data_IF_998494392887
#
_entry.id   IF_998494392887
#
_cell.length_a   1.000
_cell.length_b   1.000
_cell.length_c   1.000
_cell.angle_alpha   90.00
_cell.angle_beta   90.00
_cell.angle_gamma   90.00
#
_symmetry.space_group_name_H-M   'P 1'
#
loop_
_entity.id
_entity.type
_entity.pdbx_description
1 polymer ?
#
# COMPACT_ATOMS: atom_id res chain seq x y z
N UNK A 1 10.17 8.07 -1.12
CA UNK A 1 10.46 7.27 -1.60
C UNK A 1 8.31 6.87 -2.20
N UNK A 2 8.42 8.01 -2.93
CA UNK A 2 7.03 7.56 -3.77
C UNK A 2 7.10 8.63 -4.71
N UNK A 3 8.06 9.18 -5.56
CA UNK A 3 8.24 10.58 -6.48
C UNK A 3 9.03 10.02 -7.68
N UNK A 4 9.31 8.86 -7.37
CA UNK A 4 9.86 8.00 -8.97
C UNK A 4 8.60 7.53 -9.72
N UNK A 5 7.81 6.74 -8.82
CA UNK A 5 6.78 6.23 -9.97
C UNK A 5 5.97 7.73 -10.57
N UNK A 6 5.43 8.87 -10.00
CA UNK A 6 4.79 9.95 -10.23
C UNK A 6 5.51 10.61 -11.60
N UNK A 7 6.71 10.67 -11.09
CA UNK A 7 7.82 11.08 -12.68
C UNK A 7 7.82 10.17 -14.12
N UNK A 8 7.44 8.86 -13.93
CA UNK A 8 7.90 8.07 -14.55
C UNK A 8 6.30 7.70 -15.63
N UNK A 9 5.03 8.62 -14.84
CA UNK A 9 3.87 8.44 -15.93
C UNK A 9 3.68 9.55 -16.41
N UNK A 10 3.28 9.48 -17.56
CA UNK A 10 2.80 10.35 -18.70
C UNK A 10 1.28 10.93 -17.95
N UNK A 11 0.89 12.36 -18.03
CA UNK A 11 -0.25 13.19 -18.11
C UNK A 11 -1.62 11.89 -18.07
N UNK A 12 -2.39 12.00 -17.18
CA UNK A 12 -3.25 11.06 -17.38
C UNK A 12 -2.82 9.51 -17.23
N UNK A 13 -1.61 8.98 -16.67
CA UNK A 13 -1.18 7.64 -16.79
C UNK A 13 -2.11 7.05 -15.36
N UNK A 14 -1.78 5.51 -15.25
CA UNK A 14 -2.49 5.31 -14.08
C UNK A 14 -1.72 4.47 -13.39
N UNK A 15 -1.60 4.38 -12.28
CA UNK A 15 -0.94 4.00 -10.94
C UNK A 15 -2.24 3.06 -10.21
N UNK A 16 -1.47 1.55 -10.36
CA UNK A 16 -2.16 0.37 -10.17
C UNK A 16 -1.16 -0.09 -9.12
N UNK A 17 -1.77 -0.50 -7.46
CA UNK A 17 -1.18 -0.55 -6.46
C UNK A 17 -1.71 -2.13 -5.90
N UNK A 18 -1.25 -3.05 -5.35
CA UNK A 18 -1.96 -4.07 -4.42
C UNK A 18 -1.21 -4.30 -3.06
N UNK A 19 -1.41 -3.35 -1.89
CA UNK A 19 -0.42 -3.64 -1.26
C UNK A 19 -1.22 -4.09 0.55
N UNK A 20 -0.64 -5.27 0.79
CA UNK A 20 -0.78 -5.70 1.95
C UNK A 20 -0.65 -4.66 3.05
N UNK A 21 -1.47 -4.45 3.77
CA UNK A 21 -1.26 -3.01 5.06
C UNK A 21 -1.34 -4.52 6.16
N UNK A 22 -0.29 -4.42 6.99
CA UNK A 22 -0.12 -5.08 7.66
C UNK A 22 -0.42 -4.41 8.95
N UNK A 23 -0.70 -3.35 9.17
CA UNK A 23 -1.32 -2.41 10.40
C UNK A 23 -2.23 -2.41 10.71
N UNK A 24 -3.38 -2.73 9.69
CA UNK A 24 -5.12 -3.43 9.76
C UNK A 24 -5.38 -4.28 9.92
N UNK A 25 -4.08 -5.46 10.46
CA UNK A 25 -4.21 -6.87 10.53
C UNK A 25 -4.42 -6.85 12.42
N UNK A 26 -4.75 -8.60 12.61
CA UNK A 26 -5.37 -8.67 13.81
C UNK A 26 -4.25 -8.45 14.62
N UNK A 27 -4.19 -8.04 16.40
CA UNK A 27 -3.29 -7.90 16.94
C UNK A 27 -2.03 -9.04 17.13
N UNK A 28 -2.71 -10.07 17.03
CA UNK A 28 -1.94 -11.18 16.92
C UNK A 28 -0.85 -11.42 16.13
N UNK A 29 -1.41 -10.84 14.79
CA UNK A 29 -0.03 -10.98 13.62
C UNK A 29 0.54 -10.01 13.49
N UNK A 30 0.08 -8.37 13.90
CA UNK A 30 1.16 -7.62 14.11
C UNK A 30 2.18 -7.52 15.24
N UNK A 31 1.69 -8.57 16.19
CA UNK A 31 3.30 -8.99 16.73
C UNK A 31 3.79 -9.93 17.03
N UNK A 32 3.39 -10.96 15.77
CA UNK A 32 3.72 -12.40 15.01
C UNK A 32 5.07 -11.94 14.27
N UNK A 33 4.84 -10.92 13.30
CA UNK A 33 5.76 -10.27 12.35
C UNK A 33 6.81 -9.88 12.52
N UNK A 34 6.97 -8.82 13.80
CA UNK A 34 8.56 -8.73 14.48
C UNK A 34 9.38 -9.74 15.25
N UNK A 35 8.33 -10.78 15.64
CA UNK A 35 8.95 -12.44 16.15
C UNK A 35 9.59 -12.90 14.99
N UNK A 36 9.05 -12.78 13.74
CA UNK A 36 9.50 -13.56 12.76
C UNK A 36 10.57 -13.20 12.09
N UNK A 37 10.60 -11.27 11.96
CA UNK A 37 11.69 -10.87 11.87
C UNK A 37 12.98 -11.23 12.82
N UNK A 38 12.96 -11.25 13.82
CA UNK A 38 14.00 -11.56 14.57
C UNK A 38 14.42 -12.68 14.46
N UNK A 39 13.91 -13.79 14.17
CA UNK A 39 14.01 -15.15 13.60
C UNK A 39 14.53 -15.39 11.85
N UNK A 40 14.99 -14.05 11.38
CA UNK A 40 15.07 -13.95 9.99
C UNK A 40 14.42 -14.23 8.62
N UNK A 41 12.88 -15.30 9.21
CA UNK A 41 12.32 -15.64 8.79
C UNK A 41 11.17 -14.71 7.81
N UNK A 42 10.86 -13.55 8.24
CA UNK A 42 10.32 -12.45 7.41
C UNK A 42 11.01 -11.00 6.90
N UNK A 43 10.62 -10.83 5.47
CA UNK A 43 11.20 -9.44 5.40
C UNK A 43 11.04 -7.94 6.12
N UNK A 44 11.59 -6.76 6.08
CA UNK A 44 11.42 -5.46 6.71
C UNK A 44 10.13 -5.29 6.00
N UNK A 45 8.88 -5.31 7.02
CA UNK A 45 7.53 -4.56 6.98
C UNK A 45 7.79 -3.52 7.49
N UNK A 46 7.17 -2.17 6.84
CA UNK A 46 6.54 -1.26 7.98
C UNK A 46 5.10 -1.85 8.37
N UNK A 47 4.43 -1.31 9.56
CA UNK A 47 2.86 -1.36 9.81
C UNK A 47 1.83 -0.60 8.98
N UNK A 48 1.96 -0.20 8.14
CA UNK A 48 1.05 0.26 6.63
C UNK A 48 -0.04 -0.24 7.24
N UNK A 49 -1.07 1.14 6.90
CA UNK A 49 -2.31 0.80 6.94
C UNK A 49 -3.09 1.47 5.82
N UNK A 50 -4.03 0.89 5.36
CA UNK A 50 -4.81 1.28 4.03
C UNK A 50 -4.90 3.20 4.23
N UNK A 51 -5.20 3.85 5.13
CA UNK A 51 -5.56 4.88 5.48
C UNK A 51 -3.96 5.54 5.47
N UNK A 52 -3.21 5.25 5.66
CA UNK A 52 -1.40 5.64 5.48
C UNK A 52 -1.17 5.16 3.76
N UNK A 53 -1.40 4.87 3.35
CA UNK A 53 -1.09 3.98 2.08
C UNK A 53 -2.07 5.26 1.00
N UNK A 54 -3.32 5.39 1.44
CA UNK A 54 -4.36 6.59 0.61
C UNK A 54 -3.32 7.66 1.02
N UNK A 55 -3.35 7.91 1.59
CA UNK A 55 -2.51 9.49 2.16
C UNK A 55 -1.47 9.64 1.18
N UNK A 56 -0.56 8.77 1.35
CA UNK A 56 0.64 8.76 0.87
C UNK A 56 0.38 8.58 -0.83
N UNK A 57 -0.59 8.15 -1.38
CA UNK A 57 -0.70 7.88 -2.82
C UNK A 57 -1.02 9.57 -3.00
N UNK A 58 -2.19 10.02 -2.09
CA UNK A 58 -2.35 11.55 -2.94
C UNK A 58 -1.05 12.26 -2.30
N UNK A 59 -0.37 11.85 -1.62
CA UNK A 59 1.00 13.36 -1.39
C UNK A 59 1.96 13.32 -2.30
N UNK A 60 1.51 11.64 -2.65
CA UNK A 60 3.07 11.63 -4.02
C UNK A 60 1.91 12.25 -5.53
N UNK A 61 0.88 13.21 -5.34
CA UNK A 61 0.17 13.85 -6.67
C UNK A 61 -0.84 13.08 -7.50
N UNK A 62 -1.12 11.80 -6.80
CA UNK A 62 -2.31 11.03 -7.76
C UNK A 62 -3.49 11.08 -6.86
N UNK A 63 -4.88 10.84 -7.60
CA UNK A 63 -6.13 11.16 -7.55
C UNK A 63 -6.17 9.63 -7.32
N UNK A 64 -7.21 9.10 -6.32
CA UNK A 64 -7.58 7.93 -6.44
C UNK A 64 -9.23 7.82 -7.19
N UNK A 65 -9.27 6.97 -8.27
CA UNK A 65 -10.42 6.96 -8.84
C UNK A 65 -11.20 5.88 -8.18
N UNK A 66 -9.92 4.38 -8.65
CA UNK A 66 -10.89 3.22 -7.97
C UNK A 66 -10.19 2.39 -6.49
N UNK A 67 -11.00 2.24 -5.48
CA UNK A 67 -10.11 1.07 -4.93
C UNK A 67 -11.25 -0.40 -4.50
N UNK A 68 -10.66 -1.44 -4.55
CA UNK A 68 -10.94 -2.48 -4.49
C UNK A 68 -10.08 -3.77 -3.59
N UNK A 69 -10.73 -4.09 -2.86
CA UNK A 69 -10.41 -5.64 -2.34
C UNK A 69 -10.55 -6.80 -3.01
N UNK A 70 -9.68 -7.59 -3.70
CA UNK A 70 -10.19 -8.77 -4.23
C UNK A 70 -9.65 -10.32 -2.81
N UNK A 71 -10.49 -10.94 -2.97
CA UNK A 71 -10.64 -12.48 -2.66
C UNK A 71 -10.65 -12.25 -0.91
N UNK A 72 -10.38 -12.99 -0.28
CA UNK A 72 -10.83 -13.48 0.98
C UNK A 72 -9.84 -12.24 2.20
N UNK A 73 -8.30 -11.92 1.25
CA UNK A 73 -7.77 -10.93 2.14
C UNK A 73 -8.68 -9.50 2.17
N UNK A 74 -8.82 -8.89 3.68
CA UNK A 74 -9.68 -7.62 3.74
C UNK A 74 -8.44 -6.73 3.98
N UNK A 75 -7.42 -7.26 3.96
CA UNK A 75 -6.15 -6.35 4.24
C UNK A 75 -5.01 -5.71 3.21
N UNK A 76 -5.08 -6.50 1.57
CA UNK A 76 -4.42 -6.10 0.23
C UNK A 76 -6.02 -5.45 -0.25
N UNK A 77 -5.67 -3.96 -0.21
CA UNK A 77 -6.48 -2.93 -0.94
C UNK A 77 -5.95 -3.01 -2.03
N UNK A 78 -6.22 -3.05 -3.25
CA UNK A 78 -5.86 -2.87 -5.18
C UNK A 78 -6.62 -1.81 -5.16
N UNK A 79 -5.64 -0.12 -5.32
CA UNK A 79 -5.91 0.70 -5.25
C UNK A 79 -5.63 1.26 -7.22
N UNK A 80 -6.30 1.72 -8.11
CA UNK A 80 -6.23 2.24 -9.13
C UNK A 80 -6.09 3.75 -8.21
N UNK A 81 -4.97 4.89 -8.99
CA UNK A 81 -4.93 5.92 -8.74
C UNK A 81 -4.25 6.51 -10.50
N UNK A 82 -5.11 7.84 -10.24
CA UNK A 82 -4.35 9.09 -12.05
C UNK A 82 -3.31 9.51 -11.54
N UNK A 83 -2.48 9.92 -12.51
CA UNK A 83 -1.45 11.13 -12.60
C UNK A 83 -2.14 12.61 -13.06
N UNK A 84 -2.67 13.11 -12.63
CA UNK A 84 -3.45 14.21 -13.03
C UNK A 84 -2.54 15.03 -14.05
N UNK A 85 -3.25 15.59 -15.21
CA UNK A 85 -2.82 16.20 -16.31
C UNK A 85 -1.52 17.75 -15.95
#
# INVERSE_FOLDING_TARGET
>A
MSLISHAHLEPGGLFISKTWCFGDMSRHLRLLIPLLRLFGLFPPARALTARALRAAIRAAGFEIEDERTFGRSRHAPCIIARKPA
#
